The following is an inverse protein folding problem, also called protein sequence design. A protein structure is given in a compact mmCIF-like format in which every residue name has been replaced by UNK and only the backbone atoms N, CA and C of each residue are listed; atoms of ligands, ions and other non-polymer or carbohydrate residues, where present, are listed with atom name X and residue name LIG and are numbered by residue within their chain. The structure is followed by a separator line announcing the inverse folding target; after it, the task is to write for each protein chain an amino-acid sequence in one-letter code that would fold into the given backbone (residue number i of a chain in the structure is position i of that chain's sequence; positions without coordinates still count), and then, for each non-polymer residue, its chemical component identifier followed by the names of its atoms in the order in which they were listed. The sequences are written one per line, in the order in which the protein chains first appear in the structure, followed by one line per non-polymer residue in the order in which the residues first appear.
data_IF_426266188345
#
_entry.id   IF_426266188345
#
_cell.length_a   1.000
_cell.length_b   1.000
_cell.length_c   1.000
_cell.angle_alpha   90.00
_cell.angle_beta   90.00
_cell.angle_gamma   90.00
#
_symmetry.space_group_name_H-M   'P 1'
#
loop_
_entity.id
_entity.type
_entity.pdbx_description
1 polymer ?
#
# COMPACT_ATOMS: atom_id res chain seq x y z
N UNK A 1 -1.21 -16.09 15.34
CA UNK A 1 -0.33 -14.95 14.16
C UNK A 1 -1.47 -13.89 14.04
N UNK A 2 -0.57 -12.61 13.95
CA UNK A 2 -1.24 -11.68 14.23
C UNK A 2 -1.59 -11.43 12.14
N UNK A 3 -3.13 -10.72 12.10
CA UNK A 3 -3.17 -10.40 11.16
C UNK A 3 -3.52 -9.02 10.92
N UNK A 4 -3.34 -8.59 9.90
CA UNK A 4 -4.21 -6.96 9.93
C UNK A 4 -5.17 -7.38 9.17
N UNK A 5 -6.56 -6.77 9.98
CA UNK A 5 -7.83 -7.24 9.33
C UNK A 5 -8.54 -6.15 8.74
N UNK A 6 -9.21 -5.91 7.96
CA UNK A 6 -10.02 -4.94 7.08
C UNK A 6 -11.12 -4.82 7.04
N UNK A 7 -12.02 -4.28 7.58
CA UNK A 7 -13.63 -4.21 7.41
C UNK A 7 -14.58 -3.73 5.77
N UNK A 8 -14.00 -4.78 4.83
CA UNK A 8 -14.77 -5.12 3.86
C UNK A 8 -14.33 -6.45 2.89
N UNK A 9 -15.95 -6.57 2.44
CA UNK A 9 -15.45 -7.80 1.59
C UNK A 9 -14.63 -7.89 0.81
N UNK A 10 -14.19 -9.19 0.05
CA UNK A 10 -12.91 -9.41 -0.92
C UNK A 10 -13.87 -8.77 -1.85
N UNK A 11 -15.06 -9.07 -2.46
CA UNK A 11 -15.40 -8.58 -3.86
C UNK A 11 -15.54 -6.50 -3.80
N UNK A 12 -15.81 -6.09 -2.39
CA UNK A 12 -15.52 -5.02 -2.60
C UNK A 12 -14.38 -4.18 -2.49
N UNK A 13 -12.97 -5.50 -1.76
CA UNK A 13 -11.52 -5.03 -1.93
C UNK A 13 -11.20 -4.98 -3.35
N UNK A 14 -11.54 -6.25 -4.71
CA UNK A 14 -11.35 -6.30 -5.65
C UNK A 14 -11.75 -5.17 -7.02
N UNK A 15 -13.47 -5.03 -5.88
CA UNK A 15 -13.88 -3.54 -7.45
C UNK A 15 -13.40 -2.19 -7.11
N UNK A 16 -12.71 -2.13 -5.89
CA UNK A 16 -11.93 -1.10 -5.66
C UNK A 16 -10.93 -0.86 -5.85
N UNK A 17 -9.92 -2.19 -5.99
CA UNK A 17 -8.38 -2.15 -6.75
C UNK A 17 -8.27 -2.34 -8.15
N UNK A 18 -9.71 -2.70 -8.75
CA UNK A 18 -9.95 -2.63 -10.23
C UNK A 18 -9.91 -1.32 -10.79
N UNK A 19 -10.71 -0.62 -10.08
CA UNK A 19 -11.63 0.74 -10.44
C UNK A 19 -10.01 1.70 -10.38
N UNK A 20 -9.60 1.60 -8.92
CA UNK A 20 -7.86 2.55 -8.83
C UNK A 20 -7.25 2.44 -9.86
N UNK A 21 -6.50 0.66 -10.22
CA UNK A 21 -5.70 0.58 -11.49
C UNK A 21 -6.59 1.51 -13.01
N UNK A 22 -7.70 0.66 -12.65
CA UNK A 22 -8.08 2.00 -14.13
C UNK A 22 -8.15 3.21 -14.72
N UNK A 23 -8.55 3.95 -13.24
CA UNK A 23 -8.49 4.66 -13.25
C UNK A 23 -7.48 6.18 -12.76
N UNK A 24 -6.49 5.36 -12.38
CA UNK A 24 -5.39 5.91 -11.29
C UNK A 24 -4.17 6.25 -11.70
N UNK A 25 -4.27 4.74 -12.60
CA UNK A 25 -2.82 4.38 -13.27
C UNK A 25 -2.71 4.37 -14.52
N UNK A 26 -1.27 4.87 -15.12
CA UNK A 26 -0.87 5.09 -16.75
C UNK A 26 -1.12 4.07 -17.28
N UNK A 27 -0.95 2.77 -16.56
CA UNK A 27 -1.43 1.62 -17.42
C UNK A 27 -2.79 0.65 -16.23
N UNK A 28 -3.83 0.90 -17.75
CA UNK A 28 -5.13 0.35 -17.05
C UNK A 28 -5.33 -1.24 -16.92
N UNK A 29 -4.07 -1.81 -17.43
CA UNK A 29 -4.22 -3.83 -17.67
C UNK A 29 -4.40 -4.18 -15.87
N UNK A 30 -5.02 -4.10 -15.42
CA UNK A 30 -5.21 -4.80 -14.17
C UNK A 30 -5.20 -6.08 -14.13
N UNK A 31 -5.17 -6.53 -15.32
CA UNK A 31 -4.94 -8.43 -15.26
C UNK A 31 -3.28 -8.33 -14.81
N UNK A 32 -2.63 -7.55 -15.37
CA UNK A 32 -1.37 -8.06 -14.48
C UNK A 32 -0.40 -7.60 -13.58
N UNK A 33 -1.92 -6.65 -12.43
CA UNK A 33 -1.53 -6.35 -11.09
C UNK A 33 -2.11 -7.54 -10.19
N UNK A 34 -2.85 -8.47 -10.78
CA UNK A 34 -4.15 -8.71 -10.00
C UNK A 34 -4.43 -10.11 -10.29
N UNK A 35 -4.15 -11.23 -9.23
CA UNK A 35 -3.97 -12.42 -9.56
C UNK A 35 -5.64 -13.03 -8.36
N UNK A 36 -6.78 -13.32 -9.10
CA UNK A 36 -7.52 -14.09 -8.25
C UNK A 36 -7.89 -15.18 -8.34
N UNK A 37 -7.41 -15.61 -7.01
CA UNK A 37 -7.53 -17.36 -6.19
C UNK A 37 -9.02 -18.02 -6.00
N UNK A 38 -9.90 -18.73 -6.94
CA UNK A 38 -10.70 -19.02 -6.92
C UNK A 38 -10.99 -20.50 -6.21
N UNK A 39 -11.69 -21.14 -4.93
CA UNK A 39 -11.97 -22.16 -4.37
C UNK A 39 -13.17 -22.66 -4.83
N UNK A 40 -13.87 -23.86 -4.59
CA UNK A 40 -15.07 -24.08 -5.06
C UNK A 40 -15.49 -25.64 -3.68
N UNK A 41 -16.54 -24.94 -2.59
CA UNK A 41 -17.47 -25.36 -1.51
C UNK A 41 -18.39 -25.76 -2.52
N UNK A 42 -19.37 -27.04 -2.26
CA UNK A 42 -20.31 -27.42 -2.52
C UNK A 42 -20.42 -27.28 -3.94
N UNK A 43 -19.90 -26.93 -4.81
CA UNK A 43 -19.94 -27.21 -6.26
C UNK A 43 -19.99 -24.95 -6.53
N UNK A 44 -19.61 -24.73 -5.43
CA UNK A 44 -19.86 -23.07 -5.67
C UNK A 44 -18.94 -22.79 -5.34
N UNK A 45 -18.63 -21.89 -6.77
CA UNK A 45 -16.86 -21.07 -6.71
C UNK A 45 -17.18 -20.00 -5.87
N UNK A 46 -16.18 -19.46 -4.89
CA UNK A 46 -15.88 -18.41 -4.33
C UNK A 46 -14.48 -17.81 -4.41
N UNK A 47 -14.38 -16.62 -4.46
CA UNK A 47 -13.20 -15.84 -4.08
C UNK A 47 -12.50 -16.16 -2.84
N UNK A 48 -11.29 -16.72 -2.87
CA UNK A 48 -10.84 -17.05 -1.76
C UNK A 48 -9.45 -16.51 -1.00
N UNK A 49 -8.92 -15.75 -2.00
CA UNK A 49 -7.68 -14.69 -1.76
C UNK A 49 -7.73 -14.11 -3.55
N UNK A 50 -6.75 -12.63 -3.13
CA UNK A 50 -6.29 -11.87 -3.83
C UNK A 50 -5.03 -11.68 -3.85
N UNK A 51 -3.64 -11.75 -4.60
CA UNK A 51 -2.89 -11.62 -4.97
C UNK A 51 -2.36 -10.27 -5.71
N UNK A 52 -2.30 -9.63 -4.93
CA UNK A 52 -1.55 -8.11 -5.85
C UNK A 52 -0.10 -7.92 -5.62
N UNK A 53 0.58 -7.41 -6.87
CA UNK A 53 1.65 -7.57 -7.73
C UNK A 53 1.63 -6.11 -8.38
N UNK A 54 1.17 -5.01 -7.72
CA UNK A 54 1.27 -3.40 -8.73
C UNK A 54 3.19 -3.05 -8.72
N UNK A 55 3.48 -3.69 -9.65
CA UNK A 55 5.21 -2.99 -9.71
C UNK A 55 5.50 -2.29 -10.88
N UNK A 56 6.27 -1.44 -10.55
CA UNK A 56 7.02 -0.30 -10.88
C UNK A 56 5.94 0.11 -12.88
N UNK A 57 4.56 0.96 -11.82
CA UNK A 57 3.25 1.93 -12.24
C UNK A 57 3.28 2.99 -11.90
N UNK A 58 3.52 3.94 -12.87
CA UNK A 58 3.25 5.63 -12.33
C UNK A 58 1.70 5.46 -12.42
N UNK A 59 1.87 6.75 -12.05
CA UNK A 59 0.23 7.27 -11.77
C UNK A 59 -0.39 8.14 -12.97
N UNK A 60 -1.61 8.50 -13.35
CA UNK A 60 -1.88 8.62 -14.46
C UNK A 60 -2.23 10.49 -14.02
N UNK A 61 -1.93 11.30 -15.10
CA UNK A 61 -1.63 12.45 -15.43
C UNK A 61 0.00 12.75 -14.43
N UNK A 62 0.46 11.61 -14.10
CA UNK A 62 2.19 12.57 -13.53
C UNK A 62 2.90 11.20 -13.67
N UNK A 63 3.01 10.79 -15.33
CA UNK A 63 3.72 9.76 -16.22
C UNK A 63 5.17 10.26 -16.38
N UNK A 64 5.04 11.40 -16.42
CA UNK A 64 6.48 12.65 -16.44
C UNK A 64 7.12 12.31 -15.29
N UNK A 65 6.75 11.65 -14.50
CA UNK A 65 7.05 11.86 -13.13
C UNK A 65 8.63 10.63 -12.87
N UNK A 66 9.58 11.39 -11.91
CA UNK A 66 10.52 10.05 -11.53
C UNK A 66 10.00 9.54 -10.87
N UNK A 67 8.54 8.72 -10.64
CA UNK A 67 8.41 7.80 -9.53
C UNK A 67 8.14 6.66 -9.94
N UNK A 68 7.91 5.50 -9.38
CA UNK A 68 7.21 4.32 -9.34
C UNK A 68 6.50 4.09 -8.33
N UNK A 69 5.87 3.34 -8.31
CA UNK A 69 5.24 2.45 -7.28
C UNK A 69 4.97 1.04 -7.36
N UNK A 70 5.73 0.20 -6.45
CA UNK A 70 5.16 -1.51 -6.15
C UNK A 70 4.05 -1.54 -4.49
N UNK A 71 3.09 -1.80 -4.86
CA UNK A 71 2.14 -2.30 -4.12
C UNK A 71 2.19 -3.99 -3.77
N UNK A 72 2.15 -4.87 -2.61
CA UNK A 72 2.82 -6.20 -2.77
C UNK A 72 1.59 -6.28 -1.35
N UNK A 73 0.59 -7.41 -1.72
CA UNK A 73 -0.26 -7.79 -0.52
C UNK A 73 -0.98 -9.04 -0.98
N UNK A 74 -1.36 -10.05 0.02
CA UNK A 74 -2.43 -11.23 -0.15
C UNK A 74 -3.98 -10.94 0.79
N UNK A 75 -4.90 -10.40 0.64
CA UNK A 75 -5.65 -10.02 0.96
C UNK A 75 -6.42 -11.59 0.73
N UNK A 76 -6.94 -12.16 1.96
CA UNK A 76 -7.64 -13.29 2.10
C UNK A 76 -8.90 -13.52 2.97
N UNK A 77 -10.00 -13.97 2.56
CA UNK A 77 -11.18 -14.30 3.17
C UNK A 77 -11.53 -14.16 4.66
N UNK A 78 -11.53 -13.51 5.41
CA UNK A 78 -12.00 -13.61 6.78
C UNK A 78 -13.05 -14.11 7.02
N UNK A 79 -14.36 -13.23 6.75
CA UNK A 79 -15.70 -13.64 6.89
C UNK A 79 -16.25 -13.00 5.62
N UNK A 80 -17.89 -13.26 5.40
CA UNK A 80 -18.21 -12.51 4.49
C UNK A 80 -18.10 -10.80 4.21
N UNK A 81 -18.00 -10.26 4.99
CA UNK A 81 -17.59 -8.48 5.44
C UNK A 81 -16.24 -8.25 5.52
N UNK A 82 -15.28 -8.93 6.19
CA UNK A 82 -13.74 -9.00 6.27
C UNK A 82 -12.58 -9.73 5.60
N UNK A 83 -11.62 -8.94 5.60
CA UNK A 83 -10.48 -9.45 4.90
C UNK A 83 -9.47 -9.54 6.03
N UNK A 84 -8.63 -10.33 5.79
CA UNK A 84 -6.89 -10.13 6.21
C UNK A 84 -6.38 -10.65 5.46
N UNK A 85 -4.68 -9.75 5.79
CA UNK A 85 -3.30 -9.44 5.16
C UNK A 85 -2.39 -10.08 6.36
N UNK A 86 -1.53 -11.63 6.17
CA UNK A 86 -0.45 -11.56 6.68
C UNK A 86 0.37 -10.90 6.91
N UNK A 87 1.05 -9.71 5.36
CA UNK A 87 2.10 -8.93 5.37
C UNK A 87 1.88 -8.32 4.41
N UNK A 88 2.18 -7.13 3.92
CA UNK A 88 2.15 -6.06 2.87
C UNK A 88 3.39 -5.23 2.73
N UNK A 89 3.43 -4.70 1.68
CA UNK A 89 4.71 -4.11 1.38
C UNK A 89 4.47 -3.11 0.16
N UNK A 90 4.46 -1.81 0.48
CA UNK A 90 4.16 -0.07 -0.62
C UNK A 90 4.76 0.30 -0.41
N UNK A 91 5.95 0.54 -1.57
CA UNK A 91 6.77 1.45 -2.16
C UNK A 91 6.48 2.52 -2.68
N UNK A 92 6.89 3.65 -3.17
CA UNK A 92 6.98 4.51 -4.02
C UNK A 92 8.60 4.74 -3.69
N UNK A 93 9.22 4.92 -4.76
CA UNK A 93 10.82 5.58 -5.16
C UNK A 93 11.17 5.69 -6.47
N UNK A 94 12.18 6.50 -6.64
CA UNK A 94 12.68 7.30 -7.66
C UNK A 94 13.31 6.48 -8.54
N UNK A 95 13.07 6.40 -10.27
CA UNK A 95 13.87 5.73 -10.80
C UNK A 95 15.03 6.52 -11.57
N UNK A 96 15.17 7.69 -10.90
CA UNK A 96 16.50 8.28 -10.67
C UNK A 96 17.07 8.36 -10.32
N UNK A 97 17.20 8.57 -8.16
CA UNK A 97 17.57 8.11 -7.66
C UNK A 97 17.50 6.81 -6.76
N UNK A 98 18.14 6.23 -6.42
CA UNK A 98 17.84 5.30 -5.66
C UNK A 98 17.53 5.26 -3.75
N UNK A 99 18.52 6.20 -3.77
CA UNK A 99 18.39 6.73 -2.28
C UNK A 99 16.86 7.51 -2.17
N UNK A 100 16.20 7.51 -3.06
CA UNK A 100 14.68 8.30 -2.55
C UNK A 100 13.49 7.61 -2.53
N UNK A 101 13.21 6.49 -1.87
CA UNK A 101 12.69 5.97 -1.87
C UNK A 101 11.49 5.39 -0.68
N UNK A 102 10.26 5.70 -0.19
CA UNK A 102 9.59 5.32 0.88
C UNK A 102 8.79 3.93 1.00
N UNK A 103 8.67 3.04 1.79
CA UNK A 103 8.44 1.84 1.99
C UNK A 103 7.47 1.28 3.14
N UNK A 104 6.38 1.11 3.14
CA UNK A 104 5.68 0.72 4.19
C UNK A 104 5.55 -0.78 4.29
N UNK A 105 5.65 -1.20 5.04
CA UNK A 105 5.73 -2.28 5.96
C UNK A 105 5.14 -3.17 7.01
N UNK A 106 4.06 -4.09 6.56
CA UNK A 106 3.70 -4.90 7.61
C UNK A 106 4.25 -6.28 7.38
N UNK A 107 4.95 -6.62 8.76
CA UNK A 107 5.09 -8.35 9.02
C UNK A 107 5.18 -8.44 10.55
N UNK A 108 4.57 -9.72 10.52
CA UNK A 108 4.26 -9.98 12.53
C UNK A 108 5.48 -10.90 12.92
N UNK A 109 6.52 -9.92 12.96
CA UNK A 109 8.00 -10.50 13.19
C UNK A 109 7.50 -11.10 14.89
N UNK A 110 9.03 -12.33 15.45
CA UNK A 110 8.55 -12.26 16.75
C UNK A 110 9.13 -11.12 17.33
N UNK A 111 10.52 -10.66 16.84
CA UNK A 111 11.41 -9.93 17.21
C UNK A 111 11.45 -8.49 17.00
N UNK A 112 10.44 -7.95 15.78
CA UNK A 112 10.53 -6.59 15.25
C UNK A 112 9.74 -6.22 15.45
N UNK A 113 9.33 -4.97 15.40
CA UNK A 113 8.42 -4.11 15.36
C UNK A 113 7.05 -4.28 13.83
N UNK A 114 5.98 -4.84 14.35
CA UNK A 114 5.32 -5.57 12.79
C UNK A 114 5.26 -4.47 12.01
N UNK A 115 5.14 -3.46 12.19
CA UNK A 115 4.46 -1.99 11.29
C UNK A 115 5.83 -0.98 11.32
N UNK A 116 6.82 -0.75 10.08
CA UNK A 116 7.68 0.07 10.18
C UNK A 116 7.83 0.95 8.88
N UNK A 117 8.42 1.82 8.80
CA UNK A 117 8.86 2.43 7.58
C UNK A 117 10.23 2.22 7.09
N UNK A 118 10.36 1.95 5.87
CA UNK A 118 12.03 1.77 5.69
C UNK A 118 12.10 3.12 4.25
N UNK A 119 13.45 3.79 4.33
CA UNK A 119 13.74 4.96 3.86
C UNK A 119 15.08 4.48 3.38
N UNK A 120 16.24 5.83 2.99
CA UNK A 120 17.69 6.09 3.19
C UNK A 120 17.76 6.50 4.67
N UNK A 121 18.49 5.33 5.15
CA UNK A 121 18.70 5.71 6.71
C UNK A 121 19.77 6.89 6.24
N UNK A 122 20.36 7.29 5.63
CA UNK A 122 21.17 8.84 5.95
C UNK A 122 20.45 10.24 6.32
N UNK A 123 19.53 9.84 5.45
CA UNK A 123 18.64 11.34 5.29
C UNK A 123 17.24 10.89 5.90
N UNK A 124 16.76 9.61 6.14
CA UNK A 124 15.12 10.08 6.53
C UNK A 124 15.27 8.89 8.17
N UNK A 125 16.46 8.06 7.77
CA UNK A 125 16.28 6.74 8.88
C UNK A 125 15.77 5.17 8.56
N UNK A 126 16.18 4.05 8.67
CA UNK A 126 15.54 3.07 8.82
C UNK A 126 14.57 2.89 9.70
N UNK A 127 13.78 1.43 9.18
CA UNK A 127 12.77 1.52 10.06
C UNK A 127 12.10 2.10 11.22
N UNK A 128 11.64 2.96 10.82
CA UNK A 128 10.67 4.12 11.35
C UNK A 128 9.36 4.10 12.26
N UNK A 129 9.37 3.90 13.29
CA UNK A 129 8.21 3.32 13.88
C UNK A 129 7.35 4.12 14.39
N UNK A 130 6.05 4.16 14.92
CA UNK A 130 5.22 4.50 14.94
C UNK A 130 5.24 4.86 16.87
N UNK A 131 5.09 5.34 17.58
CA UNK A 131 5.14 7.35 16.96
C UNK A 131 6.76 7.83 17.46
N UNK A 132 7.33 7.29 17.89
CA UNK A 132 8.82 7.76 18.15
C UNK A 132 9.90 8.09 16.91
N UNK A 133 9.56 7.25 15.76
CA UNK A 133 10.50 7.62 14.42
C UNK A 133 9.47 8.49 13.58
N UNK A 134 8.25 8.17 13.47
CA UNK A 134 7.44 8.74 12.79
C UNK A 134 6.50 9.24 13.19
N UNK A 135 5.25 10.39 12.55
CA UNK A 135 4.47 10.86 12.99
C UNK A 135 3.07 9.90 12.21
N UNK A 136 3.50 8.89 10.88
CA UNK A 136 2.92 8.38 10.21
C UNK A 136 2.57 6.76 11.20
N UNK A 137 1.52 6.72 11.21
CA UNK A 137 0.18 5.21 11.91
C UNK A 137 0.06 4.43 11.02
N UNK A 138 0.92 3.50 10.60
CA UNK A 138 0.77 2.22 9.89
C UNK A 138 -0.33 1.15 10.17
N UNK A 139 -0.63 1.19 11.45
CA UNK A 139 -1.54 0.43 11.64
C UNK A 139 -3.17 1.05 11.09
N UNK A 140 -3.13 2.77 10.70
CA UNK A 140 -4.37 2.86 10.24
C UNK A 140 -4.57 2.71 8.50
N UNK A 141 -2.89 2.37 8.45
CA UNK A 141 -2.86 2.55 6.51
C UNK A 141 -3.42 0.98 6.11
N UNK A 142 -3.92 1.29 4.95
CA UNK A 142 -4.81 0.10 3.78
C UNK A 142 -3.98 0.53 2.46
N UNK A 143 -3.44 -0.55 1.70
CA UNK A 143 -3.25 -0.28 0.19
C UNK A 143 -3.85 0.73 -0.13
N UNK A 144 -5.22 1.23 -0.50
CA UNK A 144 -5.71 2.50 -1.04
C UNK A 144 -5.27 3.77 -0.42
N UNK A 145 -5.04 3.84 1.26
CA UNK A 145 -4.63 4.65 1.58
C UNK A 145 -3.03 4.99 1.34
N UNK A 146 -2.18 3.68 1.48
CA UNK A 146 -0.76 4.29 0.65
C UNK A 146 -0.95 4.71 -0.58
N UNK A 147 -1.71 4.13 -1.45
CA UNK A 147 -2.13 4.49 -3.06
C UNK A 147 -1.65 6.22 -3.02
N UNK A 148 -2.91 6.72 -2.29
CA UNK A 148 -3.42 7.77 -2.01
C UNK A 148 -2.19 9.10 -1.38
N UNK A 149 -1.76 8.07 -0.65
CA UNK A 149 -0.32 9.28 0.10
C UNK A 149 0.87 9.43 -1.16
N UNK A 150 0.76 8.24 -2.23
CA UNK A 150 1.94 8.23 -3.11
C UNK A 150 1.26 9.14 -4.09
N UNK A 151 0.16 9.36 -4.51
CA UNK A 151 -0.40 9.69 -5.89
C UNK A 151 -0.59 11.57 -4.89
N UNK A 152 -0.38 11.83 -3.63
CA UNK A 152 -0.72 12.96 -3.49
C UNK A 152 1.14 13.33 -3.22
N UNK A 153 1.95 12.79 -3.08
CA UNK A 153 3.47 12.69 -3.16
C UNK A 153 3.81 13.26 -4.54
N UNK A 154 3.07 12.18 -5.40
CA UNK A 154 3.98 12.82 -6.80
C UNK A 154 3.27 14.25 -7.59
N UNK A 155 2.52 14.40 -6.64
CA UNK A 155 1.64 15.60 -6.95
C UNK A 155 2.38 17.00 -6.42
N UNK A 156 3.42 16.61 -4.95
CA UNK A 156 3.54 17.47 -4.85
C UNK A 156 5.07 17.02 -3.84
N UNK A 157 6.44 16.70 -4.90
CA UNK A 157 7.35 15.77 -4.74
C UNK A 157 8.63 16.56 -3.30
N UNK A 158 8.08 18.11 -3.50
CA UNK A 158 8.72 19.14 -2.95
C UNK A 158 8.28 19.28 -0.89
N UNK A 159 6.98 18.06 -1.07
CA UNK A 159 6.64 17.80 0.69
C UNK A 159 6.75 16.43 1.16
N UNK A 160 7.96 15.88 1.33
CA UNK A 160 8.48 14.71 1.41
C UNK A 160 7.67 14.00 2.59
N UNK A 161 7.58 12.44 2.21
CA UNK A 161 6.42 11.77 3.12
C UNK A 161 6.66 11.73 4.70
N UNK A 162 8.11 11.79 4.84
CA UNK A 162 8.77 11.20 6.04
C UNK A 162 8.96 12.97 6.65
N UNK A 163 9.35 13.76 6.12
CA UNK A 163 9.37 15.51 6.62
C UNK A 163 7.77 15.66 7.62
N UNK A 164 8.81 15.19 9.05
CA UNK A 164 7.26 15.72 9.88
C UNK A 164 7.18 16.77 9.86
N UNK A 165 7.91 17.47 9.95
CA UNK A 165 7.34 19.34 9.93
C UNK A 165 6.49 19.86 9.13
N UNK A 166 5.87 18.92 7.95
CA UNK A 166 5.16 19.27 6.82
C UNK A 166 4.09 18.42 6.15
N UNK A 167 4.86 17.14 6.39
CA UNK A 167 3.74 16.16 5.77
C UNK A 167 2.55 15.77 6.17
N UNK A 168 1.45 17.09 6.56
CA UNK A 168 0.43 17.22 7.38
C UNK A 168 -0.82 16.25 6.43
N UNK A 169 -0.33 16.87 4.89
CA UNK A 169 -1.01 16.08 3.67
C UNK A 169 -1.38 14.77 3.59
N UNK A 170 -0.32 13.96 4.21
CA UNK A 170 -0.56 12.64 4.03
C UNK A 170 -1.18 12.13 5.35
N UNK A 171 -0.67 12.56 6.66
CA UNK A 171 -1.34 12.28 8.08
C UNK A 171 -2.68 12.27 7.46
N UNK A 172 -3.05 13.51 7.17
CA UNK A 172 -4.61 13.35 6.68
C UNK A 172 -5.58 12.57 6.18
N UNK A 173 -4.46 11.68 4.90
CA UNK A 173 -5.39 10.59 4.61
C UNK A 173 -5.45 8.91 5.47
N UNK A 174 -4.61 9.06 6.26
CA UNK A 174 -5.11 8.26 7.45
C UNK A 174 -6.06 8.54 8.10
N UNK A 175 -6.72 9.50 8.45
CA UNK A 175 -7.22 10.35 9.54
C UNK A 175 -9.31 9.86 8.42
N UNK A 176 -8.86 9.58 7.30
CA UNK A 176 -10.55 9.89 6.34
C UNK A 176 -10.58 8.24 6.17
N UNK A 177 -10.55 7.35 7.02
CA UNK A 177 -10.59 5.62 6.54
C UNK A 177 -11.62 5.08 7.56
#
# INVERSE_FOLDING_TARGET
MQHKEFNLSIEQYLSKLIDFIQVRLASPEWEDCVEVIISTKNEKKYVQAVNVKIKDRRFKHYEDSDYTIKIVENPIVKTKNTITVNKYSYEIKSVTNPDDFVRFDYYPYSDFPHFHINADEKTWGNHLTYPDKTNINLEMLDCFIALEIFNAFVAHPKEHILDMDNNQRYIQKLKKS
#
